data_IF_722730179282
#
_entry.id   IF_722730179282
#
_cell.length_a   1.000
_cell.length_b   1.000
_cell.length_c   1.000
_cell.angle_alpha   90.00
_cell.angle_beta   90.00
_cell.angle_gamma   90.00
#
_symmetry.space_group_name_H-M   'P 1'
#
loop_
_entity.id
_entity.type
_entity.pdbx_description
1 polymer ?
#
# COMPACT_ATOMS: atom_id res chain seq x y z
N UNK A 1 2.18 -23.90 2.80
CA UNK A 1 1.52 -23.02 4.10
C UNK A 1 1.82 -21.62 3.84
N UNK A 2 1.06 -20.60 3.95
CA UNK A 2 2.05 -19.34 4.01
C UNK A 2 2.23 -18.92 5.10
N UNK A 3 2.90 -18.43 5.85
CA UNK A 3 2.76 -17.97 6.72
C UNK A 3 3.06 -16.36 7.82
N UNK A 4 1.69 -16.25 8.06
CA UNK A 4 1.91 -15.00 8.93
C UNK A 4 2.71 -14.49 9.48
N UNK A 5 3.22 -13.49 9.64
CA UNK A 5 4.48 -13.12 10.29
C UNK A 5 4.12 -11.88 11.72
N UNK A 6 2.92 -11.13 10.92
CA UNK A 6 2.90 -9.83 11.63
C UNK A 6 1.29 -9.71 11.61
N UNK A 7 0.42 -9.14 12.64
CA UNK A 7 -0.50 -8.38 12.45
C UNK A 7 -1.04 -7.23 13.55
N UNK A 8 -1.37 -6.19 12.69
CA UNK A 8 -1.42 -4.81 13.76
C UNK A 8 -2.80 -4.35 13.86
N UNK A 9 -3.51 -4.00 14.19
CA UNK A 9 -4.87 -2.76 13.74
C UNK A 9 -4.39 -1.34 13.93
N UNK A 10 -5.02 -0.70 12.71
CA UNK A 10 -4.67 0.89 12.74
C UNK A 10 -5.09 1.48 13.97
N UNK A 11 -3.74 2.61 14.45
CA UNK A 11 -4.43 3.31 15.75
C UNK A 11 -5.40 4.29 15.40
N UNK A 12 -6.15 4.69 14.07
CA UNK A 12 -6.51 5.63 14.02
C UNK A 12 -8.08 5.15 12.99
N UNK A 13 -8.16 3.84 12.92
CA UNK A 13 -9.21 3.72 12.52
C UNK A 13 -9.47 2.03 12.77
N UNK A 14 -10.78 2.44 14.02
CA UNK A 14 -10.98 0.79 14.46
C UNK A 14 -11.35 -0.36 13.45
N UNK A 15 -12.11 0.06 12.16
CA UNK A 15 -11.83 -1.07 11.07
C UNK A 15 -10.53 -1.67 10.12
N UNK A 16 -9.54 -1.14 10.51
CA UNK A 16 -8.67 -1.24 9.38
C UNK A 16 -7.65 -1.95 10.01
N UNK A 17 -6.94 -2.86 9.99
CA UNK A 17 -5.78 -3.82 10.52
C UNK A 17 -4.63 -3.99 9.01
N UNK A 18 -3.78 -4.09 9.42
CA UNK A 18 -2.83 -4.55 8.41
C UNK A 18 -2.24 -6.16 8.63
N UNK A 19 -1.53 -7.33 7.78
CA UNK A 19 -0.76 -7.99 7.95
C UNK A 19 0.33 -8.13 7.52
N UNK A 20 1.63 -8.81 7.76
CA UNK A 20 2.69 -9.31 6.34
C UNK A 20 2.93 -10.65 7.10
N UNK A 21 3.42 -11.04 5.65
CA UNK A 21 3.82 -12.78 5.64
C UNK A 21 5.13 -12.83 4.90
N UNK A 22 5.62 -14.18 4.90
CA UNK A 22 6.41 -14.55 4.50
C UNK A 22 6.80 -14.48 2.78
N UNK A 23 5.84 -14.45 2.02
CA UNK A 23 5.68 -14.26 0.69
C UNK A 23 6.40 -12.66 0.45
N UNK A 24 6.60 -11.74 1.36
CA UNK A 24 7.41 -10.52 1.30
C UNK A 24 6.11 -9.55 1.01
N UNK A 25 4.47 -9.78 1.23
CA UNK A 25 3.67 -9.05 0.61
C UNK A 25 3.08 -8.48 2.48
N UNK A 26 2.36 -7.10 1.90
CA UNK A 26 1.88 -6.78 3.34
C UNK A 26 0.90 -6.13 2.77
N UNK A 27 -0.90 -7.15 3.33
CA UNK A 27 -2.30 -6.56 2.88
C UNK A 27 -2.71 -5.77 4.21
N UNK A 28 -3.07 -4.45 3.79
CA UNK A 28 -4.20 -3.60 4.77
C UNK A 28 -5.61 -4.00 4.39
N UNK A 29 -6.59 -4.25 5.30
CA UNK A 29 -7.87 -5.01 5.36
C UNK A 29 -8.95 -3.84 6.23
N UNK A 30 -9.98 -4.12 5.56
CA UNK A 30 -11.10 -3.21 6.12
C UNK A 30 -12.30 -3.91 6.25
N UNK A 31 -12.20 -4.67 7.57
CA UNK A 31 -13.45 -5.42 7.99
C UNK A 31 -15.00 -5.17 8.02
N UNK A 32 -15.06 -3.99 7.86
CA UNK A 32 -16.32 -3.52 7.56
C UNK A 32 -16.74 -3.63 5.70
N UNK A 33 -15.94 -3.91 5.00
CA UNK A 33 -15.91 -4.41 3.43
C UNK A 33 -16.15 -6.05 3.74
N UNK A 34 -16.06 -7.09 4.57
CA UNK A 34 -16.27 -8.17 4.59
C UNK A 34 -17.79 -8.56 4.20
N UNK A 35 -18.17 -9.40 3.18
CA UNK A 35 -19.40 -9.69 2.78
C UNK A 35 -20.16 -8.59 2.06
N UNK A 36 -19.26 -7.12 1.43
CA UNK A 36 -19.89 -6.66 0.76
C UNK A 36 -19.87 -7.32 -0.22
N UNK A 37 -20.62 -7.28 -1.17
CA UNK A 37 -20.79 -8.07 -2.49
C UNK A 37 -19.76 -6.81 -4.08
N UNK A 38 -18.68 -7.18 -3.65
CA UNK A 38 -17.88 -6.79 -4.68
C UNK A 38 -18.18 -7.30 -5.96
N UNK A 39 -18.31 -6.44 -6.99
CA UNK A 39 -19.24 -6.89 -8.01
C UNK A 39 -18.60 -8.17 -8.67
N UNK A 40 -18.71 -8.34 -9.62
CA UNK A 40 -18.64 -10.12 -10.52
C UNK A 40 -17.50 -9.92 -10.93
N UNK A 41 -17.01 -8.85 -11.14
CA UNK A 41 -15.30 -8.93 -11.61
C UNK A 41 -14.53 -8.56 -10.54
N UNK A 42 -14.32 -8.51 -9.46
CA UNK A 42 -13.27 -8.21 -7.85
C UNK A 42 -12.69 -9.60 -8.17
N UNK A 43 -11.31 -9.37 -8.19
CA UNK A 43 -10.38 -10.59 -8.73
C UNK A 43 -9.62 -10.47 -6.84
N UNK A 44 -10.14 -9.81 -6.15
CA UNK A 44 -9.19 -9.65 -4.48
C UNK A 44 -10.42 -10.06 -3.60
N UNK A 45 -9.71 -10.76 -2.45
CA UNK A 45 -10.58 -11.58 -1.43
C UNK A 45 -11.57 -10.17 -0.77
N UNK A 46 -12.89 -10.27 -0.19
CA UNK A 46 -13.45 -9.11 0.42
C UNK A 46 -12.98 -8.75 1.81
N UNK A 47 -12.92 -7.52 1.74
CA UNK A 47 -12.34 -6.37 2.89
C UNK A 47 -10.82 -6.24 2.49
N UNK A 48 -10.26 -6.76 1.27
CA UNK A 48 -8.66 -6.41 0.82
C UNK A 48 -8.61 -4.75 0.58
N UNK A 49 -8.07 -4.24 1.19
CA UNK A 49 -8.47 -2.50 0.65
C UNK A 49 -7.06 -2.24 -0.35
N UNK A 50 -5.94 -2.97 0.21
CA UNK A 50 -4.47 -2.78 -0.29
C UNK A 50 -3.61 -3.94 -0.53
N UNK A 51 -2.74 -4.06 -1.43
CA UNK A 51 -1.71 -4.58 -1.06
C UNK A 51 -0.27 -4.13 -1.44
N UNK A 52 0.64 -4.29 -0.23
CA UNK A 52 1.86 -3.70 -0.48
C UNK A 52 2.91 -4.91 -0.97
N UNK A 53 3.49 -4.76 -2.08
CA UNK A 53 4.29 -6.35 -2.68
C UNK A 53 5.85 -5.12 -2.80
N UNK A 54 6.25 -4.33 -2.01
CA UNK A 54 7.47 -3.44 -2.63
C UNK A 54 8.80 -3.87 -1.95
N UNK A 55 8.58 -4.95 -0.96
CA UNK A 55 10.08 -6.26 -0.10
C UNK A 55 9.85 -6.71 -1.15
N UNK A 56 11.30 -7.51 -0.75
CA UNK A 56 12.01 -8.65 -2.02
C UNK A 56 11.62 -9.72 -1.30
N UNK A 57 11.64 -10.13 -0.25
CA UNK A 57 11.69 -11.32 0.87
C UNK A 57 10.59 -11.18 1.79
N UNK A 58 10.75 -11.89 2.97
CA UNK A 58 9.37 -12.20 4.18
C UNK A 58 9.32 -10.29 4.91
N UNK A 59 8.40 -9.76 5.05
CA UNK A 59 8.34 -9.03 5.78
C UNK A 59 7.81 -9.24 7.24
N UNK A 60 9.23 -9.10 8.12
CA UNK A 60 9.08 -9.33 9.30
C UNK A 60 8.36 -8.97 10.47
N UNK A 61 8.47 -7.47 10.12
CA UNK A 61 7.56 -6.41 10.79
C UNK A 61 7.39 -5.50 10.43
N UNK A 62 6.06 -4.71 10.82
CA UNK A 62 5.65 -3.46 10.24
C UNK A 62 4.99 -3.09 11.60
N UNK A 63 4.85 -1.05 11.39
CA UNK A 63 4.38 -0.34 12.22
C UNK A 63 3.83 0.65 12.01
N UNK A 64 2.02 1.51 12.19
CA UNK A 64 1.75 2.41 12.06
C UNK A 64 2.29 3.53 12.36
N UNK A 65 2.10 4.54 11.64
CA UNK A 65 2.59 5.86 11.86
C UNK A 65 1.52 6.38 12.81
N UNK A 66 0.98 6.38 14.12
CA UNK A 66 0.22 7.29 14.79
C UNK A 66 -0.39 8.70 14.95
N UNK A 67 0.89 9.72 14.17
CA UNK A 67 0.57 10.55 13.74
C UNK A 67 0.72 11.62 12.50
N UNK A 68 1.10 10.23 11.31
CA UNK A 68 0.72 10.21 10.36
C UNK A 68 -0.37 9.09 9.52
N UNK A 69 -2.02 9.52 9.69
CA UNK A 69 -2.49 8.42 9.52
C UNK A 69 -2.38 7.87 7.67
N UNK A 70 -2.56 6.19 7.56
CA UNK A 70 -2.19 5.66 6.34
C UNK A 70 -0.59 5.46 6.03
N UNK A 71 0.27 5.68 7.21
CA UNK A 71 1.72 6.05 6.68
C UNK A 71 2.37 4.68 7.65
N UNK A 72 2.93 3.68 6.95
CA UNK A 72 3.78 2.43 7.45
C UNK A 72 5.01 2.33 7.31
N UNK A 73 5.60 1.87 8.62
CA UNK A 73 7.24 1.59 8.22
C UNK A 73 6.89 -0.08 8.32
N UNK A 74 7.85 -0.41 7.31
CA UNK A 74 7.53 -2.23 6.91
C UNK A 74 9.35 -2.76 7.08
N UNK A 75 9.71 -3.40 7.72
CA UNK A 75 10.93 -3.99 7.52
C UNK A 75 10.75 -5.16 6.88
N UNK A 76 11.93 -6.03 6.52
CA UNK A 76 11.90 -7.41 5.75
C UNK A 76 13.65 -8.15 6.13
N UNK A 77 13.30 -8.98 5.99
CA UNK A 77 14.72 -10.00 6.00
C UNK A 77 14.59 -10.57 4.52
N UNK A 78 15.76 -10.13 3.73
CA UNK A 78 15.92 -10.48 2.52
C UNK A 78 16.90 -11.43 2.23
N UNK A 79 16.75 -12.88 2.39
CA UNK A 79 17.44 -13.92 2.37
C UNK A 79 18.62 -13.84 0.99
N UNK A 80 19.47 -14.66 1.20
CA UNK A 80 20.68 -14.77 0.26
C UNK A 80 20.11 -15.09 -0.95
N UNK A 81 19.20 -15.62 -1.59
CA UNK A 81 18.52 -15.27 -2.81
C UNK A 81 18.25 -13.95 -3.27
N UNK A 82 18.23 -12.77 -2.31
CA UNK A 82 17.42 -11.55 -2.61
C UNK A 82 18.50 -10.64 -2.90
N UNK A 83 19.89 -10.92 -2.48
CA UNK A 83 21.12 -10.36 -2.31
C UNK A 83 21.30 -10.28 -0.38
N UNK A 84 20.65 -10.81 0.57
CA UNK A 84 21.11 -10.84 2.07
C UNK A 84 20.55 -9.44 2.57
N UNK A 85 20.92 -9.36 3.99
CA UNK A 85 20.39 -8.39 4.49
C UNK A 85 19.11 -7.76 4.96
N UNK A 86 18.53 -6.79 4.15
CA UNK A 86 16.85 -6.37 4.83
C UNK A 86 16.57 -4.81 4.15
N UNK A 87 15.67 -4.80 3.97
CA UNK A 87 15.09 -3.12 3.97
C UNK A 87 14.34 -2.74 4.62
N UNK A 88 14.39 -1.44 5.03
CA UNK A 88 13.29 -0.50 5.53
C UNK A 88 12.58 0.40 4.92
N UNK A 89 11.07 0.17 4.86
CA UNK A 89 10.69 0.94 3.72
C UNK A 89 9.76 1.21 4.75
N UNK A 90 9.60 3.26 4.56
CA UNK A 90 8.53 3.35 5.08
C UNK A 90 7.47 4.63 3.75
N UNK A 91 6.10 4.12 3.80
CA UNK A 91 5.52 4.34 2.75
C UNK A 91 4.18 4.67 3.17
N UNK A 92 3.18 5.82 2.40
CA UNK A 92 2.02 6.09 2.59
C UNK A 92 1.14 5.51 1.68
N UNK A 93 -0.27 4.96 1.40
CA UNK A 93 -1.12 4.64 1.02
C UNK A 93 -2.12 5.96 0.13
N UNK A 94 -1.71 6.37 -1.13
CA UNK A 94 -2.52 7.40 -1.36
C UNK A 94 -4.04 7.54 -0.99
N UNK A 95 -4.16 8.92 -1.67
CA UNK A 95 -5.98 9.02 -0.12
C UNK A 95 -6.96 8.56 -1.56
N UNK A 96 -6.32 8.26 -2.61
CA UNK A 96 -7.54 7.99 -3.73
C UNK A 96 -8.08 6.30 -2.95
N UNK A 97 -7.20 5.72 -2.65
CA UNK A 97 -7.92 4.15 -2.02
C UNK A 97 -8.68 4.61 -1.15
N UNK A 98 -8.98 5.33 -0.81
CA UNK A 98 -9.71 5.27 0.69
C UNK A 98 -10.75 6.57 0.69
N UNK A 99 -10.46 7.17 -0.10
CA UNK A 99 -11.51 8.55 -0.21
C UNK A 99 -11.97 8.85 -1.55
N UNK A 100 -12.88 9.40 -1.83
CA UNK A 100 -13.79 9.68 -3.46
C UNK A 100 -12.91 10.45 -3.68
N UNK A 101 -12.36 10.28 -5.04
CA UNK A 101 -11.35 11.45 -6.51
C UNK A 101 -11.75 13.02 -5.88
N UNK A 102 -12.73 13.29 -6.00
CA UNK A 102 -13.33 14.83 -6.18
C UNK A 102 -13.30 15.48 -4.87
N UNK A 103 -13.62 14.57 -3.44
CA UNK A 103 -12.47 15.17 -1.79
C UNK A 103 -11.16 15.62 -1.80
N UNK A 104 -10.74 14.27 -2.44
CA UNK A 104 -9.10 14.04 -2.75
C UNK A 104 -8.74 15.96 -3.40
N UNK A 105 -9.00 15.85 -4.83
CA UNK A 105 -9.07 16.79 -5.70
C UNK A 105 -8.87 18.13 -5.14
N UNK A 106 -10.58 18.31 -4.50
CA UNK A 106 -10.23 19.35 -3.54
C UNK A 106 -9.47 19.86 -2.60
N UNK A 107 -8.95 19.00 -1.51
CA UNK A 107 -7.69 19.16 -0.58
C UNK A 107 -6.66 19.50 -1.40
N UNK A 108 -5.81 19.03 -2.88
CA UNK A 108 -4.59 19.07 -3.09
C UNK A 108 -5.03 20.20 -3.79
N UNK A 109 -6.01 21.09 -4.51
CA UNK A 109 -5.77 21.93 -4.90
C UNK A 109 -5.24 23.09 -4.57
N UNK A 110 -5.36 23.55 -3.30
CA UNK A 110 -4.62 24.68 -2.59
C UNK A 110 -3.05 24.52 -2.72
N UNK A 111 -2.48 23.17 -2.49
CA UNK A 111 -1.27 23.21 -2.40
C UNK A 111 -0.32 22.87 -3.83
N UNK A 112 -0.68 22.18 -4.54
CA UNK A 112 0.11 22.41 -5.85
C UNK A 112 -0.75 22.86 -6.72
N UNK A 113 -0.14 23.70 -8.37
CA UNK A 113 -0.71 24.74 -9.28
C UNK A 113 -1.27 23.14 -10.07
N UNK A 114 -2.76 23.55 -10.71
CA UNK A 114 -3.63 22.65 -10.95
C UNK A 114 -2.67 22.55 -12.38
N UNK A 115 -2.37 22.51 -12.92
CA UNK A 115 -1.36 22.05 -13.94
C UNK A 115 -0.34 20.98 -13.95
N UNK A 116 0.04 21.15 -13.12
CA UNK A 116 1.24 19.56 -12.80
C UNK A 116 0.40 18.09 -12.41
N UNK A 117 -0.54 18.86 -11.33
CA UNK A 117 -1.40 17.79 -11.39
C UNK A 117 -2.65 17.00 -12.15
N UNK A 118 -2.85 17.59 -12.80
CA UNK A 118 -4.03 17.05 -14.74
C UNK A 118 -2.55 16.70 -15.30
N UNK A 119 -1.38 16.84 -15.50
CA UNK A 119 -0.49 16.18 -16.07
C UNK A 119 -0.46 15.09 -15.59
N UNK A 120 0.14 14.88 -14.41
CA UNK A 120 -0.08 13.71 -13.13
C UNK A 120 -1.54 12.28 -13.70
N UNK A 121 -2.05 13.02 -13.39
CA UNK A 121 -3.23 11.91 -13.56
C UNK A 121 -3.67 11.79 -14.69
N UNK A 122 -3.28 12.04 -16.04
CA UNK A 122 -3.79 12.69 -17.42
C UNK A 122 -2.81 10.90 -17.82
N UNK A 123 -1.84 11.20 -17.43
CA UNK A 123 -0.44 10.17 -17.67
C UNK A 123 -0.21 9.10 -16.86
N UNK A 124 -1.35 9.12 -16.13
CA UNK A 124 -2.16 7.50 -15.03
C UNK A 124 -3.11 7.05 -15.88
N UNK A 125 -4.20 7.89 -16.22
CA UNK A 125 -4.94 7.31 -17.04
C UNK A 125 -4.49 6.65 -18.27
N UNK A 126 -3.99 7.04 -19.02
CA UNK A 126 -3.59 6.95 -20.66
C UNK A 126 -2.64 5.55 -20.82
N UNK A 127 -2.07 4.98 -19.42
CA UNK A 127 -1.08 3.93 -19.50
C UNK A 127 -1.61 2.71 -19.19
N UNK A 128 -3.00 2.87 -18.76
CA UNK A 128 -3.80 1.83 -18.04
C UNK A 128 -4.39 0.59 -19.21
N UNK A 129 -3.30 -0.04 -19.61
CA UNK A 129 -4.11 -1.64 -20.47
C UNK A 129 -3.89 -2.65 -19.09
N UNK A 130 -4.88 -3.46 -19.22
CA UNK A 130 -4.85 -4.66 -18.61
C UNK A 130 -4.41 -5.35 -17.96
N UNK A 131 -3.08 -5.23 -18.66
CA UNK A 131 -1.92 -6.21 -18.29
C UNK A 131 -1.14 -5.36 -16.81
N UNK A 132 -1.35 -4.18 -17.19
CA UNK A 132 -0.22 -3.22 -16.11
C UNK A 132 -0.80 -3.35 -14.55
N UNK A 133 -2.13 -3.79 -14.34
CA UNK A 133 -2.94 -3.47 -12.90
C UNK A 133 -1.56 -4.39 -11.46
N UNK A 134 -0.35 -5.35 -12.45
CA UNK A 134 0.52 -5.14 -11.63
C UNK A 134 1.52 -4.17 -11.10
N UNK A 135 1.76 -3.22 -11.76
CA UNK A 135 2.75 -1.72 -11.91
C UNK A 135 1.73 -1.31 -11.06
N UNK A 136 0.41 -0.77 -11.14
CA UNK A 136 -0.63 0.03 -10.64
C UNK A 136 -0.34 -0.05 -9.32
N UNK A 137 0.17 -1.31 -8.46
CA UNK A 137 0.08 -1.17 -6.73
C UNK A 137 1.49 -0.54 -6.12
N UNK A 138 2.77 -0.22 -7.31
CA UNK A 138 3.38 0.81 -7.31
C UNK A 138 3.28 2.50 -6.99
N UNK A 139 1.84 2.73 -7.82
CA UNK A 139 1.57 4.38 -8.23
C UNK A 139 0.57 4.31 -6.98
N UNK A 140 -0.15 3.59 -6.28
CA UNK A 140 -0.92 3.51 -5.17
C UNK A 140 -0.34 4.04 -3.83
N UNK A 141 1.03 3.96 -4.06
CA UNK A 141 1.77 4.26 -2.53
C UNK A 141 2.85 5.54 -2.94
N UNK A 142 3.26 6.22 -1.85
CA UNK A 142 3.91 6.65 -2.15
C UNK A 142 5.40 6.08 -0.98
N UNK A 143 6.38 5.38 -1.64
CA UNK A 143 7.78 5.40 -0.68
C UNK A 143 8.44 6.69 -0.65
N UNK A 144 7.89 6.69 0.50
CA UNK A 144 8.77 8.34 1.62
C UNK A 144 10.38 7.73 1.64
N UNK A 145 10.56 6.50 1.84
CA UNK A 145 12.05 6.03 2.31
C UNK A 145 12.49 4.44 2.18
N UNK A 146 13.42 4.39 1.94
CA UNK A 146 14.15 2.83 1.50
C UNK A 146 15.64 2.88 1.96
N UNK A 147 15.71 2.28 2.72
CA UNK A 147 17.45 2.10 3.26
C UNK A 147 17.72 0.52 3.01
N UNK A 148 18.77 0.26 2.47
CA UNK A 148 19.33 -1.61 2.52
C UNK A 148 20.12 -1.21 3.71
N UNK A 149 19.93 -1.83 4.68
CA UNK A 149 20.34 -2.58 5.85
C UNK A 149 21.71 -3.27 5.36
N UNK A 150 22.97 -2.93 6.16
CA UNK A 150 24.18 -3.33 5.60
C UNK A 150 24.83 -4.95 6.18
N UNK A 151 24.31 -5.40 5.05
CA UNK A 151 25.35 -7.30 5.03
C UNK A 151 27.19 -6.64 4.91
#
# INVERSE_FOLDING_TARGET
MLKLLCVQWSPDKSSIFGSSAEDGVLNIWDHNKVGERSGPASKFAPGLLFRHSGHRDKVVDFHWNSHDPWTIVSVSDDGESTGGGGTLQIWRMIDLIHRPQEEVLLSFIPRFSSHLWKALVLKTKQDMDIQDRELVNDWLMIIVYKERGFG
#
